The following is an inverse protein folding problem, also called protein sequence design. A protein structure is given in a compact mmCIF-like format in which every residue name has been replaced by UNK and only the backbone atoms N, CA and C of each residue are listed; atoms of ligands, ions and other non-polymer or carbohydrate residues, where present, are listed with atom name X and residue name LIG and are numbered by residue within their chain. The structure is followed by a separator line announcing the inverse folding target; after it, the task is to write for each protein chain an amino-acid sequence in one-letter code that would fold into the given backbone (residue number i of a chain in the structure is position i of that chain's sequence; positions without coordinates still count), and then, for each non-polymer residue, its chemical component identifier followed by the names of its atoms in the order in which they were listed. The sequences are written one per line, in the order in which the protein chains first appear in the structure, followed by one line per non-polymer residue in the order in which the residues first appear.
data_IF_823186765279
#
_entry.id   IF_823186765279
#
_cell.length_a   1.000
_cell.length_b   1.000
_cell.length_c   1.000
_cell.angle_alpha   90.00
_cell.angle_beta   90.00
_cell.angle_gamma   90.00
#
_symmetry.space_group_name_H-M   'P 1'
#
loop_
_entity.id
_entity.type
_entity.pdbx_description
1 polymer ?
#
# COMPACT_ATOMS: atom_id res chain seq x y z
N UNK A 1 -3.15 -11.64 3.18
CA UNK A 1 -2.82 -11.41 4.70
C UNK A 1 -1.05 -11.66 4.35
N UNK A 2 -0.11 -10.68 4.33
CA UNK A 2 1.23 -10.91 4.64
C UNK A 2 1.89 -12.70 4.98
N UNK A 3 2.29 -13.00 3.87
CA UNK A 3 3.25 -14.32 5.01
C UNK A 3 4.51 -14.34 4.56
N UNK A 4 5.69 -14.70 5.28
CA UNK A 4 7.00 -14.42 5.20
C UNK A 4 7.50 -15.60 5.79
N UNK A 5 8.14 -16.27 4.92
CA UNK A 5 8.51 -18.26 5.13
C UNK A 5 10.33 -17.62 5.60
N UNK A 6 10.39 -18.18 6.55
CA UNK A 6 12.19 -18.29 7.09
C UNK A 6 13.02 -18.90 6.04
N UNK A 7 14.55 -18.45 6.22
CA UNK A 7 14.76 -19.95 5.43
C UNK A 7 16.24 -20.06 6.30
N UNK A 8 16.70 -21.19 6.42
CA UNK A 8 17.83 -22.06 7.51
C UNK A 8 19.00 -20.70 7.39
N UNK A 9 19.93 -19.94 8.81
CA UNK A 9 20.75 -19.51 8.89
C UNK A 9 19.75 -17.57 8.77
N UNK A 10 18.58 -17.61 9.03
CA UNK A 10 18.21 -15.84 8.77
C UNK A 10 18.35 -15.69 10.22
N UNK A 11 18.45 -14.55 10.86
CA UNK A 11 18.60 -13.96 11.88
C UNK A 11 17.04 -13.39 12.03
N UNK A 12 16.29 -13.50 13.64
CA UNK A 12 14.59 -12.94 13.47
C UNK A 12 15.07 -11.09 13.35
N UNK A 13 15.75 -10.55 13.65
CA UNK A 13 15.58 -9.19 13.13
C UNK A 13 15.39 -9.15 11.38
N UNK A 14 16.24 -9.72 10.70
CA UNK A 14 16.23 -9.63 9.43
C UNK A 14 14.46 -10.00 8.62
N UNK A 15 14.08 -11.19 9.32
CA UNK A 15 12.77 -11.58 8.99
C UNK A 15 11.37 -10.70 9.25
N UNK A 16 11.57 -10.25 10.44
CA UNK A 16 10.72 -9.15 11.41
C UNK A 16 11.26 -7.79 10.21
N UNK A 17 12.07 -7.58 9.65
CA UNK A 17 12.10 -6.51 8.23
C UNK A 17 11.33 -6.16 7.27
N UNK A 18 11.60 -7.59 6.91
CA UNK A 18 11.04 -8.28 5.83
C UNK A 18 9.30 -8.14 5.77
N UNK A 19 9.28 -8.71 6.93
CA UNK A 19 7.37 -9.17 7.52
C UNK A 19 7.35 -7.50 6.99
N UNK A 20 7.52 -6.54 8.10
CA UNK A 20 7.26 -5.33 8.12
C UNK A 20 6.87 -4.73 6.70
N UNK A 21 7.86 -4.45 5.61
CA UNK A 21 7.85 -4.28 4.63
C UNK A 21 7.34 -4.66 3.31
N UNK A 22 6.82 -6.22 3.81
CA UNK A 22 5.43 -7.29 3.22
C UNK A 22 4.21 -6.52 3.75
N UNK A 23 4.01 -5.83 5.06
CA UNK A 23 3.14 -5.23 5.44
C UNK A 23 2.52 -3.77 4.98
N UNK A 24 3.59 -3.42 4.95
CA UNK A 24 3.71 -2.36 4.25
C UNK A 24 3.70 -2.18 2.31
N UNK A 25 4.14 -2.81 1.73
CA UNK A 25 3.56 -3.47 0.28
C UNK A 25 2.46 -3.64 0.10
N UNK A 26 1.84 -4.43 0.95
CA UNK A 26 0.25 -5.02 1.13
C UNK A 26 -0.83 -3.85 1.39
N UNK A 27 -0.36 -2.64 2.12
CA UNK A 27 -1.05 -1.81 2.17
C UNK A 27 -1.97 -1.76 3.41
N UNK A 28 -1.57 -2.50 4.35
CA UNK A 28 -2.48 -2.79 5.30
C UNK A 28 -3.23 -1.54 6.03
N UNK A 29 -1.68 -0.38 6.67
CA UNK A 29 -2.54 0.06 7.15
C UNK A 29 -3.43 1.07 6.39
N UNK A 30 -3.26 1.24 5.15
CA UNK A 30 -4.24 1.98 4.59
C UNK A 30 -5.61 1.25 4.52
N UNK A 31 -5.76 0.49 4.17
CA UNK A 31 -6.93 -0.60 4.01
C UNK A 31 -8.17 -0.21 5.34
N UNK A 32 -7.20 -0.26 6.82
CA UNK A 32 -7.70 0.07 7.84
C UNK A 32 -8.65 0.70 7.75
N UNK A 33 -7.46 2.31 7.40
CA UNK A 33 -8.72 3.58 7.32
C UNK A 33 -9.17 3.89 6.46
N UNK A 34 -8.95 2.84 5.23
CA UNK A 34 -10.81 3.13 4.63
C UNK A 34 -11.57 2.48 5.24
N UNK A 35 -11.14 1.32 5.67
CA UNK A 35 -12.68 0.79 6.47
C UNK A 35 -13.11 0.78 7.77
N UNK A 36 -12.47 1.65 8.45
CA UNK A 36 -12.60 2.17 9.80
C UNK A 36 -14.12 2.53 10.30
N UNK A 37 -14.67 3.19 8.76
CA UNK A 37 -16.13 3.35 8.70
C UNK A 37 -17.05 3.50 7.36
N UNK A 38 -18.09 3.38 7.59
CA UNK A 38 -18.60 2.62 5.90
C UNK A 38 -18.48 3.99 5.14
N UNK A 39 -18.63 3.90 4.22
CA UNK A 39 -17.94 4.74 2.96
C UNK A 39 -19.28 4.46 1.70
N UNK A 40 -20.01 5.64 1.65
CA UNK A 40 -21.22 5.64 0.84
C UNK A 40 -20.63 5.12 -0.74
N UNK A 41 -21.27 4.34 -1.55
CA UNK A 41 -20.48 3.48 -2.82
C UNK A 41 -20.18 5.00 -3.58
N UNK A 42 -20.96 5.72 -3.72
CA UNK A 42 -20.81 6.93 -4.63
C UNK A 42 -19.51 7.59 -4.26
N UNK A 43 -19.62 8.19 -2.48
CA UNK A 43 -17.96 8.61 -2.23
C UNK A 43 -16.91 7.42 -2.75
N UNK A 44 -17.05 6.55 -2.08
CA UNK A 44 -16.11 5.51 -2.71
C UNK A 44 -15.31 5.72 -3.67
N UNK A 45 -16.59 5.67 -4.79
CA UNK A 45 -16.01 5.78 -6.13
C UNK A 45 -15.65 7.17 -6.76
N UNK A 46 -16.00 8.09 -5.92
CA UNK A 46 -15.32 9.58 -6.17
C UNK A 46 -13.88 10.00 -5.61
N UNK A 47 -13.48 8.58 -4.47
CA UNK A 47 -12.57 8.96 -4.08
C UNK A 47 -11.54 8.14 -5.19
N UNK A 48 -11.65 6.77 -5.34
CA UNK A 48 -11.16 6.32 -6.58
C UNK A 48 -10.64 7.00 -7.61
N UNK A 49 -11.68 7.52 -8.01
CA UNK A 49 -11.41 8.63 -8.99
C UNK A 49 -10.54 10.00 -8.85
N UNK A 50 -10.51 10.38 -7.76
CA UNK A 50 -9.79 11.44 -7.65
C UNK A 50 -8.27 10.91 -7.35
N UNK A 51 -8.05 9.66 -6.71
CA UNK A 51 -6.69 9.11 -6.32
C UNK A 51 -6.03 8.67 -7.68
N UNK A 52 -6.25 7.74 -9.10
CA UNK A 52 -6.22 7.47 -10.19
C UNK A 52 -5.89 8.98 -10.86
N UNK A 53 -6.33 10.33 -11.14
CA UNK A 53 -6.09 11.05 -11.45
C UNK A 53 -4.50 12.06 -10.74
N UNK A 54 -4.69 12.10 -9.40
CA UNK A 54 -3.62 11.91 -8.64
C UNK A 54 -2.20 10.95 -8.93
N UNK A 55 -2.14 9.79 -8.87
CA UNK A 55 -1.57 8.92 -9.31
C UNK A 55 -0.84 9.35 -10.56
N UNK A 56 -1.50 9.25 -12.12
CA UNK A 56 -1.10 9.95 -13.17
C UNK A 56 -0.57 11.13 -13.72
N UNK A 57 -1.55 12.12 -12.95
CA UNK A 57 -0.29 13.36 -12.53
C UNK A 57 1.10 13.33 -11.93
N UNK A 58 1.34 12.47 -11.12
CA UNK A 58 2.69 12.24 -10.30
C UNK A 58 3.55 11.45 -10.97
N UNK A 59 2.94 10.41 -11.97
CA UNK A 59 3.30 10.08 -13.34
C UNK A 59 4.22 10.69 -14.28
N UNK A 60 3.01 11.48 -14.65
CA UNK A 60 3.71 12.23 -15.83
C UNK A 60 4.42 13.42 -15.34
N UNK A 61 4.68 13.99 -14.38
CA UNK A 61 5.89 14.72 -13.66
C UNK A 61 6.95 13.99 -13.41
N UNK A 62 6.95 12.92 -12.95
CA UNK A 62 8.19 12.03 -13.03
C UNK A 62 8.55 11.57 -14.12
N UNK A 63 7.95 11.46 -15.36
CA UNK A 63 8.49 11.15 -16.54
C UNK A 63 9.48 12.27 -17.39
N UNK A 64 8.34 13.51 -16.96
CA UNK A 64 8.87 14.93 -17.94
C UNK A 64 10.15 15.06 -16.75
N UNK A 65 11.03 14.87 -16.00
CA UNK A 65 12.18 15.29 -14.76
C UNK A 65 13.12 14.29 -15.43
N UNK A 66 13.02 13.10 -15.99
CA UNK A 66 13.96 12.49 -17.00
C UNK A 66 14.09 13.25 -18.35
#
# INVERSE_FOLDING_TARGET
MPKVIAKDGEHFKILLKKFKKSCERAGLLSDIKKNKYFEKPTVERRRKKKEAVRKQIKLMRKRRRF
#
